data_IF_385537897152
#
_entry.id   IF_385537897152
#
_cell.length_a   1.000
_cell.length_b   1.000
_cell.length_c   1.000
_cell.angle_alpha   90.00
_cell.angle_beta   90.00
_cell.angle_gamma   90.00
#
_symmetry.space_group_name_H-M   'P 1'
#
loop_
_entity.id
_entity.type
_entity.pdbx_description
1 polymer ?
#
# COMPACT_ATOMS: atom_id res chain seq x y z
N UNK A 1 38.48 -24.54 0.30
CA UNK A 1 37.17 -23.40 0.55
C UNK A 1 37.00 -22.07 -0.37
N UNK A 2 37.97 -21.83 -1.25
CA UNK A 2 37.27 -20.99 -2.29
C UNK A 2 36.52 -21.00 -3.15
N UNK A 3 36.08 -22.34 -3.48
CA UNK A 3 34.96 -22.51 -4.87
C UNK A 3 34.21 -22.28 -4.04
N UNK A 4 33.68 -23.08 -2.93
CA UNK A 4 32.44 -23.13 -2.49
C UNK A 4 31.47 -22.01 -1.85
N UNK A 5 32.31 -21.15 -1.40
CA UNK A 5 31.99 -19.50 -1.35
C UNK A 5 31.40 -18.98 -3.04
N UNK A 6 31.61 -18.96 -3.87
CA UNK A 6 31.73 -18.64 -5.13
C UNK A 6 30.47 -19.06 -5.77
N UNK A 7 30.72 -20.79 -5.67
CA UNK A 7 29.52 -21.19 -6.12
C UNK A 7 28.12 -20.61 -5.38
N UNK A 8 28.05 -20.96 -4.15
CA UNK A 8 27.15 -20.44 -3.03
C UNK A 8 26.52 -19.00 -3.83
N UNK A 9 27.50 -17.94 -4.15
CA UNK A 9 27.15 -16.80 -4.60
C UNK A 9 26.40 -16.73 -5.66
N UNK A 10 26.68 -17.53 -6.58
CA UNK A 10 25.88 -17.54 -7.85
C UNK A 10 24.89 -18.24 -8.02
N UNK A 11 24.97 -19.14 -6.40
CA UNK A 11 23.20 -19.80 -6.51
C UNK A 11 22.21 -19.19 -5.96
N UNK A 12 22.61 -18.49 -4.80
CA UNK A 12 21.48 -17.05 -4.44
C UNK A 12 21.37 -15.76 -5.74
N UNK A 13 22.08 -15.46 -6.80
CA UNK A 13 21.80 -14.74 -7.54
C UNK A 13 21.15 -15.40 -8.27
N UNK A 14 20.71 -16.71 -8.79
CA UNK A 14 19.92 -17.50 -10.21
C UNK A 14 18.31 -17.45 -9.21
N UNK A 15 18.53 -17.95 -7.78
CA UNK A 15 17.26 -18.04 -6.84
C UNK A 15 16.44 -16.74 -6.96
N UNK A 16 16.86 -15.88 -7.43
CA UNK A 16 16.33 -14.25 -6.88
C UNK A 16 15.56 -14.00 -8.27
N UNK A 17 16.15 -14.72 -9.64
CA UNK A 17 15.04 -14.43 -11.00
C UNK A 17 13.71 -14.71 -11.08
N UNK A 18 13.48 -15.96 -10.64
CA UNK A 18 12.39 -16.30 -10.05
C UNK A 18 11.06 -15.89 -9.88
N UNK A 19 11.53 -15.12 -9.05
CA UNK A 19 9.82 -14.18 -8.42
C UNK A 19 9.57 -12.93 -9.21
N UNK A 20 10.20 -12.85 -10.39
CA UNK A 20 9.84 -11.57 -11.61
C UNK A 20 8.68 -11.98 -11.89
N UNK A 21 7.51 -12.89 -12.03
CA UNK A 21 6.07 -13.51 -13.01
C UNK A 21 5.22 -13.06 -11.32
N UNK A 22 5.47 -12.74 -10.55
CA UNK A 22 3.89 -12.90 -9.81
C UNK A 22 2.88 -11.79 -10.17
N UNK A 23 1.89 -12.13 -10.28
CA UNK A 23 0.54 -10.72 -11.21
C UNK A 23 0.51 -9.79 -9.85
N UNK A 24 0.81 -8.24 -9.78
CA UNK A 24 0.57 -7.43 -9.27
C UNK A 24 -1.25 -7.53 -9.37
N UNK A 25 -1.99 -7.78 -8.14
CA UNK A 25 -3.68 -7.03 -7.70
C UNK A 25 -3.33 -5.52 -7.57
N UNK A 26 -4.87 -4.79 -8.68
CA UNK A 26 -4.31 -3.29 -9.08
C UNK A 26 -4.94 -2.87 -7.75
N UNK A 27 -4.35 -2.25 -7.01
CA UNK A 27 -4.38 -1.28 -5.94
C UNK A 27 -5.59 0.00 -6.46
N UNK A 28 -7.37 -0.60 -6.33
CA UNK A 28 -8.59 0.39 -5.98
C UNK A 28 -9.14 0.41 -5.00
N UNK A 29 -8.61 1.59 -4.23
CA UNK A 29 -9.17 1.87 -3.05
C UNK A 29 -9.24 3.61 -2.91
N UNK A 30 -9.63 4.02 -3.33
CA UNK A 30 -9.13 5.10 -2.91
C UNK A 30 -11.13 6.35 -2.73
N UNK A 31 -12.25 5.49 -3.43
CA UNK A 31 -13.54 6.14 -3.68
C UNK A 31 -14.61 5.23 -2.74
N UNK A 32 -14.24 4.99 -1.43
CA UNK A 32 -15.10 3.83 -0.71
C UNK A 32 -14.88 4.70 0.41
N UNK A 33 -14.38 5.59 0.81
CA UNK A 33 -14.51 5.92 2.80
C UNK A 33 -15.26 6.82 2.89
N UNK A 34 -15.99 7.35 2.11
CA UNK A 34 -17.20 8.91 2.33
C UNK A 34 -18.16 8.28 3.87
N UNK A 35 -18.03 8.94 5.16
CA UNK A 35 -19.02 8.81 5.53
C UNK A 35 -20.42 9.01 5.40
N UNK A 36 -20.82 9.53 3.84
CA UNK A 36 -21.64 10.09 3.27
C UNK A 36 -22.12 10.13 1.95
N UNK A 37 -22.70 10.00 1.33
CA UNK A 37 -22.66 9.65 -0.53
C UNK A 37 -23.15 11.24 -1.14
N UNK A 38 -23.36 11.83 -0.31
CA UNK A 38 -23.88 13.09 -0.65
C UNK A 38 -22.66 14.09 -0.38
N UNK A 39 -22.75 14.45 0.73
CA UNK A 39 -21.54 15.20 1.88
C UNK A 39 -20.11 14.71 1.69
N UNK A 40 -19.52 13.20 1.20
CA UNK A 40 -18.47 13.12 1.73
C UNK A 40 -18.23 13.01 3.14
N UNK A 41 -16.97 13.95 2.90
CA UNK A 41 -16.30 13.81 4.27
C UNK A 41 -16.17 15.28 4.91
N UNK A 42 -17.10 16.25 4.34
CA UNK A 42 -16.78 17.24 4.21
C UNK A 42 -17.05 17.59 5.60
N UNK A 43 -17.70 17.45 6.83
CA UNK A 43 -17.98 17.47 8.07
C UNK A 43 -16.58 17.47 8.54
N UNK A 44 -15.97 16.34 8.26
CA UNK A 44 -14.70 15.88 9.01
C UNK A 44 -13.58 16.83 8.94
N UNK A 45 -13.60 17.84 7.41
CA UNK A 45 -12.32 18.23 7.00
C UNK A 45 -13.08 19.95 7.63
N UNK A 46 -14.23 20.37 7.25
CA UNK A 46 -14.50 21.25 8.17
C UNK A 46 -14.34 21.98 9.48
N UNK A 47 -14.44 20.41 10.59
CA UNK A 47 -13.90 20.34 11.70
C UNK A 47 -13.02 20.67 12.30
N UNK A 48 -11.81 19.84 11.35
CA UNK A 48 -10.33 19.21 11.65
C UNK A 48 -10.01 19.90 10.94
N UNK A 49 -10.31 19.81 10.13
CA UNK A 49 -9.15 20.86 8.90
C UNK A 49 -8.11 19.65 8.09
N UNK A 50 -8.54 18.74 8.17
CA UNK A 50 -8.29 17.57 7.69
C UNK A 50 -8.87 16.37 7.22
N UNK A 51 -8.54 15.30 6.32
CA UNK A 51 -9.34 14.04 5.96
C UNK A 51 -9.18 13.35 7.02
N UNK A 52 -10.61 12.33 7.50
CA UNK A 52 -10.51 10.88 8.30
C UNK A 52 -9.85 10.54 7.89
N UNK A 53 -8.42 9.88 8.82
CA UNK A 53 -7.83 8.75 8.99
C UNK A 53 -8.30 7.18 9.58
N UNK A 54 -7.19 6.25 9.46
CA UNK A 54 -7.80 5.19 10.16
C UNK A 54 -7.80 4.87 11.89
N UNK A 55 -7.03 5.87 12.06
CA UNK A 55 -6.94 5.92 13.85
C UNK A 55 -8.30 7.04 14.44
N UNK A 56 -9.09 7.39 13.59
CA UNK A 56 -10.09 8.35 13.72
C UNK A 56 -11.17 7.57 14.50
N UNK A 57 -11.93 7.75 15.41
CA UNK A 57 -12.82 7.19 16.04
C UNK A 57 -14.14 6.73 15.17
N UNK A 58 -15.06 6.14 15.33
CA UNK A 58 -16.28 6.09 14.25
C UNK A 58 -17.47 6.76 14.43
N UNK A 59 -17.49 6.89 15.84
CA UNK A 59 -18.57 7.59 16.70
C UNK A 59 -18.44 8.65 16.16
N UNK A 60 -17.16 9.18 16.51
CA UNK A 60 -16.76 10.27 16.32
C UNK A 60 -17.15 11.33 15.04
N UNK A 61 -16.71 10.12 13.66
CA UNK A 61 -17.20 10.75 12.39
C UNK A 61 -18.10 10.63 12.20
N UNK A 62 -18.75 9.83 13.01
CA UNK A 62 -20.74 9.87 12.60
C UNK A 62 -21.23 11.38 13.32
N UNK A 63 -20.52 11.23 15.14
CA UNK A 63 -21.23 12.21 15.12
C UNK A 63 -21.31 14.06 15.01
N UNK A 64 -19.87 13.88 14.45
CA UNK A 64 -19.16 15.24 13.70
C UNK A 64 -20.00 15.25 11.97
N UNK A 65 -20.33 14.22 11.29
CA UNK A 65 -21.03 14.19 10.27
C UNK A 65 -22.78 14.83 10.47
N UNK A 66 -23.37 14.08 11.42
CA UNK A 66 -24.52 14.48 12.03
C UNK A 66 -24.99 15.56 12.63
N UNK A 67 -23.90 16.34 13.06
CA UNK A 67 -23.92 17.77 13.43
C UNK A 67 -23.63 18.71 12.37
N UNK A 68 -22.57 18.50 11.17
CA UNK A 68 -22.30 18.90 10.34
C UNK A 68 -24.05 19.11 9.17
N UNK A 69 -24.40 17.81 9.09
CA UNK A 69 -26.17 18.21 8.55
C UNK A 69 -27.17 18.75 9.19
N UNK A 70 -26.87 18.15 10.33
CA UNK A 70 -27.73 19.24 11.20
C UNK A 70 -28.21 21.00 10.90
N UNK A 71 -26.86 21.22 11.15
CA UNK A 71 -26.61 22.30 11.12
C UNK A 71 -27.09 23.63 9.59
N UNK A 72 -26.66 22.41 8.50
CA UNK A 72 -26.55 22.70 6.92
C UNK A 72 -28.42 22.60 7.05
N UNK A 73 -29.10 22.21 7.69
CA UNK A 73 -30.87 22.07 7.14
C UNK A 73 -31.18 22.66 8.23
N UNK A 74 -30.89 22.95 9.27
CA UNK A 74 -31.60 23.90 10.23
C UNK A 74 -30.96 25.41 9.50
N UNK A 75 -30.22 25.75 8.78
CA UNK A 75 -29.72 27.09 7.74
C UNK A 75 -30.77 27.11 6.62
N UNK A 76 -31.52 26.35 6.29
CA UNK A 76 -32.43 26.05 4.87
C UNK A 76 -33.50 27.15 5.03
N UNK A 77 -33.92 28.08 4.06
CA UNK A 77 -35.14 28.76 3.77
C UNK A 77 -35.84 27.47 3.49
N UNK A 78 -37.03 27.28 3.88
CA UNK A 78 -37.93 26.48 4.20
C UNK A 78 -39.25 27.08 3.50
N UNK A 79 -39.42 28.46 3.78
CA UNK A 79 -40.57 28.74 3.27
C UNK A 79 -41.56 28.98 2.12
N UNK A 80 -40.90 28.10 1.85
CA UNK A 80 -42.14 27.78 0.60
C UNK A 80 -43.03 26.28 0.89
N UNK A 81 -42.22 25.86 2.37
CA UNK A 81 -43.36 24.57 2.46
C UNK A 81 -44.32 24.85 3.29
N UNK A 82 -45.63 23.98 3.63
CA UNK A 82 -46.65 24.44 4.50
C UNK A 82 -45.92 24.65 5.54
N UNK A 83 -46.61 25.36 6.38
CA UNK A 83 -46.65 25.61 8.12
C UNK A 83 -46.40 24.30 8.65
N UNK A 84 -47.18 23.16 8.70
CA UNK A 84 -47.64 21.99 9.28
C UNK A 84 -45.79 21.40 9.03
N UNK A 85 -45.97 21.27 7.53
CA UNK A 85 -44.41 20.78 7.44
C UNK A 85 -42.89 21.23 7.70
N UNK A 86 -42.98 22.71 7.91
CA UNK A 86 -42.16 23.61 8.87
C UNK A 86 -41.89 22.87 10.00
N UNK A 87 -42.88 22.82 10.59
CA UNK A 87 -43.13 22.70 12.40
C UNK A 87 -42.69 21.12 12.53
N UNK A 88 -43.03 20.43 11.28
CA UNK A 88 -42.59 18.63 11.71
C UNK A 88 -41.02 18.74 11.19
N UNK A 89 -40.47 19.30 10.22
CA UNK A 89 -39.16 19.64 10.17
C UNK A 89 -38.08 19.94 11.41
N UNK A 90 -38.79 21.08 11.95
CA UNK A 90 -38.26 21.65 12.89
C UNK A 90 -37.98 20.17 14.39
N UNK A 91 -39.11 19.80 14.44
CA UNK A 91 -39.14 18.92 15.13
C UNK A 91 -37.99 17.00 14.76
N UNK A 92 -38.19 17.30 13.98
CA UNK A 92 -37.53 16.21 13.00
C UNK A 92 -35.99 16.27 13.31
N UNK A 93 -35.26 17.91 13.15
CA UNK A 93 -34.22 18.47 13.08
C UNK A 93 -33.62 18.27 14.98
N UNK A 94 -35.04 18.25 15.78
CA UNK A 94 -34.66 18.12 17.20
C UNK A 94 -34.38 16.84 17.56
N UNK A 95 -35.18 16.06 16.95
CA UNK A 95 -34.50 14.61 17.49
C UNK A 95 -33.17 14.01 16.98
N UNK A 96 -33.16 14.59 15.46
CA UNK A 96 -31.52 14.43 14.69
C UNK A 96 -30.52 14.69 16.27
N UNK A 97 -30.58 15.57 16.79
CA UNK A 97 -29.89 16.62 17.44
C UNK A 97 -30.11 15.66 18.59
N UNK A 98 -30.87 14.86 19.61
CA UNK A 98 -30.88 14.08 20.29
C UNK A 98 -30.40 12.83 20.18
N UNK A 99 -30.54 12.06 18.72
CA UNK A 99 -30.08 11.02 18.79
C UNK A 99 -28.40 11.13 18.21
N UNK A 100 -28.03 11.95 17.78
CA UNK A 100 -26.52 12.60 17.42
C UNK A 100 -26.03 12.58 18.73
N UNK A 101 -26.31 13.59 19.86
CA UNK A 101 -26.15 13.24 20.99
C UNK A 101 -25.76 12.07 22.03
N UNK A 102 -26.42 11.31 21.74
CA UNK A 102 -26.55 10.40 22.51
C UNK A 102 -25.87 9.32 22.03
N UNK A 103 -25.49 9.41 20.86
CA UNK A 103 -23.38 8.37 20.11
C UNK A 103 -24.07 7.05 19.78
N UNK A 104 -25.39 7.00 19.77
CA UNK A 104 -25.87 4.88 19.71
C UNK A 104 -26.13 4.94 18.61
N UNK A 105 -25.13 4.09 17.46
CA UNK A 105 -25.16 4.36 16.44
C UNK A 105 -24.80 2.71 15.94
N UNK A 106 -25.64 2.48 14.49
CA UNK A 106 -25.40 1.39 14.05
C UNK A 106 -24.24 0.52 13.56
N UNK A 107 -23.75 -1.03 13.69
CA UNK A 107 -22.41 -1.00 13.04
C UNK A 107 -22.77 -1.80 11.55
N UNK A 108 -22.11 -1.93 10.60
CA UNK A 108 -22.01 -2.65 9.40
C UNK A 108 -20.96 -3.95 9.80
N UNK A 109 -22.05 -4.95 10.55
CA UNK A 109 -21.87 -6.12 10.52
C UNK A 109 -21.33 -7.58 9.53
N UNK A 110 -22.39 -6.99 8.17
CA UNK A 110 -22.20 -8.11 7.37
C UNK A 110 -21.29 -7.84 6.21
N UNK A 111 -20.74 -6.35 5.76
CA UNK A 111 -19.98 -6.32 4.75
C UNK A 111 -18.44 -5.32 4.98
N UNK A 112 -17.82 -6.67 5.83
CA UNK A 112 -16.38 -5.98 6.27
C UNK A 112 -15.69 -5.59 5.60
N UNK A 113 -14.32 -4.61 5.95
CA UNK A 113 -14.17 -3.32 4.67
C UNK A 113 -14.26 -2.95 3.82
N UNK A 114 -15.58 -2.80 3.85
CA UNK A 114 -16.60 -1.63 3.56
C UNK A 114 -17.25 -1.09 3.57
N UNK A 115 -17.50 0.50 3.49
CA UNK A 115 -18.59 1.35 4.03
C UNK A 115 -19.89 1.16 3.71
N UNK A 116 -20.74 0.36 4.25
CA UNK A 116 -22.40 0.96 3.89
C UNK A 116 -23.46 1.44 4.87
N UNK A 117 -24.48 1.67 4.29
CA UNK A 117 -25.46 2.38 5.17
C UNK A 117 -25.95 0.92 5.94
N UNK A 118 -26.85 1.30 7.25
CA UNK A 118 -27.01 0.37 7.85
C UNK A 118 -28.49 0.58 8.53
N UNK A 119 -29.69 0.56 8.38
CA UNK A 119 -30.66 0.41 8.84
C UNK A 119 -31.43 0.73 10.14
N UNK A 120 -31.18 -0.60 10.63
CA UNK A 120 -31.43 -1.28 12.03
C UNK A 120 -30.16 -2.64 12.04
N UNK A 121 -29.12 -2.43 12.63
CA UNK A 121 -28.38 -3.39 12.93
C UNK A 121 -28.97 -4.76 13.71
N UNK A 122 -28.34 -6.06 13.97
CA UNK A 122 -28.05 -6.93 14.91
C UNK A 122 -28.36 -7.07 16.28
N UNK A 123 -28.02 -5.68 16.77
CA UNK A 123 -28.32 -5.37 17.98
C UNK A 123 -29.32 -4.36 18.40
N UNK A 124 -30.21 -4.30 17.42
CA UNK A 124 -31.27 -3.57 17.36
C UNK A 124 -30.78 -1.93 16.93
N UNK A 125 -29.76 -1.33 16.66
CA UNK A 125 -29.41 0.05 17.11
C UNK A 125 -29.71 0.97 15.75
N UNK A 126 -30.83 1.84 15.53
CA UNK A 126 -30.87 2.46 14.64
C UNK A 126 -30.54 3.19 13.81
N UNK A 127 -30.22 3.87 12.60
CA UNK A 127 -29.33 4.91 11.99
C UNK A 127 -30.14 5.88 12.13
N UNK A 128 -29.60 6.83 12.19
CA UNK A 128 -30.41 8.62 11.73
C UNK A 128 -31.64 8.61 11.04
N UNK A 129 -31.76 8.33 10.00
CA UNK A 129 -32.41 8.21 9.46
C UNK A 129 -33.96 7.43 9.86
N UNK A 130 -33.46 6.17 10.43
CA UNK A 130 -34.52 5.42 10.78
C UNK A 130 -34.86 5.96 11.67
N UNK A 131 -33.80 5.89 13.03
CA UNK A 131 -34.56 6.99 14.20
C UNK A 131 -35.84 8.20 13.98
N UNK A 132 -35.51 8.68 13.03
CA UNK A 132 -36.70 10.25 12.76
C UNK A 132 -37.82 9.27 12.13
N UNK A 133 -37.90 8.21 11.25
CA UNK A 133 -38.85 7.61 10.87
C UNK A 133 -39.75 6.85 12.30
N UNK A 134 -38.91 6.05 13.40
CA UNK A 134 -39.06 5.83 14.40
C UNK A 134 -40.17 6.33 15.37
N UNK A 135 -39.38 7.67 15.49
CA UNK A 135 -40.04 8.73 16.53
C UNK A 135 -41.34 9.36 15.95
N UNK A 136 -41.92 9.22 14.55
CA UNK A 136 -42.70 9.78 14.16
C UNK A 136 -43.82 8.93 13.48
N UNK A 137 -43.21 8.14 12.98
CA UNK A 137 -44.06 7.13 12.35
C UNK A 137 -43.94 5.08 13.05
N UNK A 138 -43.44 5.37 14.41
CA UNK A 138 -43.37 4.27 14.85
C UNK A 138 -42.45 3.18 14.45
N UNK A 139 -41.97 2.16 15.26
CA UNK A 139 -40.98 1.37 15.63
C UNK A 139 -41.56 0.67 13.88
N UNK A 140 -42.66 -0.19 14.25
CA UNK A 140 -43.09 -1.13 12.96
C UNK A 140 -43.13 -0.70 11.92
N UNK A 141 -43.20 0.68 11.54
CA UNK A 141 -42.82 1.21 10.01
C UNK A 141 -41.21 0.86 9.57
N UNK A 142 -40.32 1.69 10.95
CA UNK A 142 -39.01 1.65 10.72
C UNK A 142 -38.23 -0.18 10.43
N UNK A 143 -39.43 -0.94 11.07
CA UNK A 143 -38.78 -2.74 10.79
C UNK A 143 -38.97 -3.25 9.54
N UNK A 144 -40.25 -2.50 9.26
CA UNK A 144 -40.68 -2.92 7.80
C UNK A 144 -39.39 -2.76 6.57
N UNK A 145 -39.07 -1.53 6.75
CA UNK A 145 -37.97 -0.68 5.89
C UNK A 145 -36.89 -1.52 5.93
N UNK A 146 -36.66 -1.47 7.21
CA UNK A 146 -35.39 -2.35 7.96
C UNK A 146 -35.59 -3.81 7.07
N UNK A 147 -35.83 -4.55 6.47
CA UNK A 147 -36.52 -5.91 6.73
C UNK A 147 -36.52 -5.78 5.18
N UNK A 148 -36.60 -5.04 3.97
CA UNK A 148 -36.23 -4.79 2.89
C UNK A 148 -34.91 -4.31 2.43
N UNK A 149 -34.15 -3.31 3.27
CA UNK A 149 -33.67 -1.99 2.66
C UNK A 149 -32.57 -1.73 4.19
N UNK A 150 -32.16 -2.91 4.54
CA UNK A 150 -31.43 -2.82 5.57
C UNK A 150 -30.07 -2.25 5.30
N UNK A 151 -29.24 -2.60 4.31
CA UNK A 151 -28.06 -1.83 3.90
C UNK A 151 -27.83 -1.02 2.61
N UNK A 152 -29.36 -0.67 1.97
CA UNK A 152 -29.83 0.15 1.07
C UNK A 152 -29.03 1.93 1.07
N UNK A 153 -28.81 2.47 0.46
CA UNK A 153 -29.15 3.83 0.31
C UNK A 153 -30.42 4.25 0.38
N UNK A 154 -30.75 5.59 1.14
CA UNK A 154 -32.22 6.25 1.18
C UNK A 154 -32.77 6.29 -0.23
N UNK A 155 -31.91 7.28 -1.12
CA UNK A 155 -32.48 7.19 -2.48
C UNK A 155 -32.53 5.83 -3.53
N UNK A 156 -32.01 4.74 -2.91
CA UNK A 156 -32.36 3.42 -3.81
C UNK A 156 -33.64 2.54 -2.98
N UNK A 157 -33.86 2.67 -2.07
CA UNK A 157 -34.86 2.52 -1.44
C UNK A 157 -36.47 2.44 -1.87
N UNK A 158 -37.08 1.18 -2.06
CA UNK A 158 -38.02 1.21 -3.19
C UNK A 158 -39.62 0.72 -1.76
N UNK A 159 -39.08 1.67 -0.87
CA UNK A 159 -40.72 1.66 0.12
C UNK A 159 -41.77 2.57 -0.16
N UNK A 160 -43.12 1.77 -0.18
CA UNK A 160 -44.16 3.19 -0.89
C UNK A 160 -44.47 3.80 0.61
N UNK A 161 -44.00 3.02 1.90
CA UNK A 161 -44.42 3.48 3.40
C UNK A 161 -43.52 4.92 3.67
N UNK A 162 -42.51 4.67 3.14
CA UNK A 162 -40.90 5.60 3.25
C UNK A 162 -40.95 6.71 2.77
N UNK A 163 -41.51 6.87 1.52
CA UNK A 163 -41.96 8.16 0.69
C UNK A 163 -42.83 8.31 0.79
N UNK A 164 -43.93 7.88 1.40
CA UNK A 164 -45.29 8.66 2.65
C UNK A 164 -44.69 9.24 3.64
N UNK A 165 -43.66 9.22 4.20
CA UNK A 165 -43.55 9.53 5.15
C UNK A 165 -42.33 10.71 5.08
N UNK A 166 -41.65 10.19 3.71
CA UNK A 166 -40.84 11.73 3.58
C UNK A 166 -41.63 12.97 2.85
N UNK A 167 -42.75 12.69 2.04
CA UNK A 167 -43.40 13.85 1.51
C UNK A 167 -44.03 14.58 2.44
N UNK A 168 -44.58 13.80 3.52
CA UNK A 168 -45.24 14.75 4.74
C UNK A 168 -44.18 15.38 5.78
N UNK A 169 -42.49 14.74 5.99
CA UNK A 169 -41.70 15.25 7.15
C UNK A 169 -41.12 16.83 7.08
N UNK A 170 -41.44 17.14 5.75
CA UNK A 170 -40.88 18.67 6.03
C UNK A 170 -38.78 18.81 5.37
N UNK A 171 -38.82 17.04 5.39
CA UNK A 171 -37.79 17.08 4.73
C UNK A 171 -37.88 16.69 3.18
N UNK A 172 -36.66 17.00 2.34
CA UNK A 172 -36.84 16.02 0.97
C UNK A 172 -35.71 15.04 1.02
N UNK A 173 -36.02 14.17 0.16
CA UNK A 173 -34.67 12.74 -0.11
C UNK A 173 -34.08 12.63 -0.09
N UNK A 174 -33.24 13.85 -0.56
CA UNK A 174 -31.97 14.42 -0.84
C UNK A 174 -31.51 14.97 0.68
N UNK A 175 -32.17 15.09 1.57
CA UNK A 175 -31.79 15.93 2.34
C UNK A 175 -31.76 14.85 3.44
N UNK A 176 -33.35 14.04 3.76
CA UNK A 176 -32.56 12.49 3.95
C UNK A 176 -31.17 11.53 3.71
N UNK A 177 -30.84 11.94 2.50
CA UNK A 177 -29.67 11.53 1.51
C UNK A 177 -28.15 11.63 2.44
N UNK A 178 -28.65 13.15 2.84
CA UNK A 178 -27.47 13.87 3.17
C UNK A 178 -27.17 13.77 5.22
N UNK A 179 -28.39 13.18 5.84
CA UNK A 179 -28.40 12.42 7.17
C UNK A 179 -27.95 11.32 7.02
N UNK A 180 -28.24 10.16 6.12
CA UNK A 180 -27.92 9.03 6.36
C UNK A 180 -26.14 8.41 5.90
N UNK A 181 -25.67 8.11 7.18
CA UNK A 181 -24.10 7.86 7.08
C UNK A 181 -24.01 6.49 6.84
N UNK A 182 -22.84 5.82 6.38
CA UNK A 182 -21.93 4.59 5.89
C UNK A 182 -21.32 4.37 7.29
N UNK A 183 -21.41 3.14 7.45
CA UNK A 183 -21.07 2.72 8.33
C UNK A 183 -19.72 1.70 8.30
N UNK A 184 -18.60 1.48 9.29
CA UNK A 184 -17.80 0.72 8.57
C UNK A 184 -15.98 1.09 8.57
N UNK A 185 -15.20 0.76 9.13
CA UNK A 185 -13.97 0.95 8.99
C UNK A 185 -13.70 0.34 7.46
N UNK A 186 -12.94 1.59 6.29
CA UNK A 186 -12.28 1.13 5.19
C UNK A 186 -10.88 0.33 5.90
N UNK A 187 -10.54 -0.60 5.31
CA UNK A 187 -9.77 -1.87 6.01
C UNK A 187 -8.52 -0.92 5.63
N UNK A 188 -8.15 -0.86 6.74
CA UNK A 188 -6.06 0.58 6.73
C UNK A 188 -5.78 -0.21 5.32
N UNK A 189 -4.94 0.87 4.41
CA UNK A 189 -4.54 -0.13 3.24
C UNK A 189 -3.66 -1.06 3.96
N UNK A 190 -3.63 -1.99 3.21
CA UNK A 190 -2.20 -3.41 3.80
C UNK A 190 -1.09 -2.54 4.40
N UNK A 191 -0.82 -2.40 5.32
CA UNK A 191 0.76 -1.57 5.59
C UNK A 191 1.43 -2.64 4.59
N UNK A 192 1.11 -3.71 4.09
CA UNK A 192 2.30 -4.53 3.48
C UNK A 192 1.99 -3.87 2.10
N UNK A 193 3.07 -2.99 1.48
CA UNK A 193 3.18 -2.46 0.38
C UNK A 193 4.62 -2.03 0.15
N UNK A 194 4.75 -2.01 -1.16
CA UNK A 194 6.30 -1.09 -1.65
C UNK A 194 6.33 0.03 -2.58
N UNK A 195 6.61 1.20 -1.92
CA UNK A 195 6.19 2.19 -2.56
C UNK A 195 7.22 2.51 -4.19
N UNK A 196 6.22 2.81 -4.90
CA UNK A 196 6.80 2.75 -6.18
C UNK A 196 8.39 3.48 -6.64
N UNK A 197 8.74 4.36 -6.25
CA UNK A 197 10.23 4.58 -5.81
C UNK A 197 10.94 3.70 -5.36
N UNK A 198 10.93 3.23 -4.11
CA UNK A 198 11.30 2.05 -3.71
C UNK A 198 11.73 1.17 -4.45
N UNK A 199 11.03 0.61 -5.18
CA UNK A 199 10.11 -0.60 -5.86
C UNK A 199 11.10 -0.29 -7.14
N UNK A 200 11.19 1.00 -7.84
CA UNK A 200 11.88 1.08 -8.83
C UNK A 200 13.05 1.39 -8.81
N UNK A 201 13.42 2.11 -7.92
CA UNK A 201 15.01 1.97 -7.27
C UNK A 201 15.46 0.57 -7.02
N UNK A 202 14.66 -0.17 -6.41
CA UNK A 202 15.07 -1.60 -6.25
C UNK A 202 15.57 -2.49 -7.39
N UNK A 203 14.97 -2.40 -8.38
CA UNK A 203 14.63 -2.72 -9.41
C UNK A 203 15.78 -2.01 -10.22
N UNK A 204 16.19 -0.96 -10.30
CA UNK A 204 17.40 -0.37 -11.23
C UNK A 204 18.37 -0.52 -10.77
N UNK A 205 18.70 -0.42 -9.49
CA UNK A 205 19.56 -1.17 -8.70
C UNK A 205 20.20 -2.43 -8.96
N UNK A 206 19.56 -3.27 -8.59
CA UNK A 206 19.54 -4.77 -8.89
C UNK A 206 19.31 -5.22 -10.15
N UNK A 207 19.13 -4.68 -11.16
CA UNK A 207 19.34 -4.72 -13.05
C UNK A 207 20.85 -4.20 -13.07
N UNK A 208 21.11 -3.24 -12.61
CA UNK A 208 23.04 -3.05 -12.61
C UNK A 208 24.37 -3.97 -11.46
N UNK A 209 23.67 -4.50 -10.63
CA UNK A 209 24.28 -4.96 -9.58
C UNK A 209 24.34 -6.40 -10.18
N UNK A 210 23.26 -6.84 -10.53
CA UNK A 210 23.59 -8.38 -10.73
C UNK A 210 24.65 -8.98 -12.20
N UNK A 211 24.70 -7.54 -13.04
CA UNK A 211 25.19 -7.86 -14.07
C UNK A 211 27.04 -7.66 -13.58
N UNK A 212 27.40 -6.52 -13.17
CA UNK A 212 28.34 -6.37 -11.91
C UNK A 212 28.90 -7.44 -11.35
N UNK A 213 27.80 -7.95 -10.98
CA UNK A 213 28.59 -8.91 -9.94
C UNK A 213 29.09 -10.10 -10.66
N UNK A 214 28.24 -10.66 -12.15
CA UNK A 214 28.75 -11.98 -12.62
C UNK A 214 29.99 -11.12 -13.93
N UNK A 215 30.30 -9.89 -13.83
CA UNK A 215 31.15 -9.92 -14.82
C UNK A 215 32.42 -9.76 -13.80
N UNK A 216 32.05 -8.99 -12.66
CA UNK A 216 33.19 -9.08 -11.70
C UNK A 216 33.79 -11.12 -11.33
N UNK A 217 32.80 -12.08 -11.09
CA UNK A 217 33.05 -13.26 -10.73
C UNK A 217 34.01 -13.89 -12.28
N UNK A 218 33.31 -13.92 -13.39
CA UNK A 218 33.93 -14.44 -14.28
C UNK A 218 34.96 -13.78 -14.77
N UNK A 219 35.61 -12.37 -14.70
CA UNK A 219 37.12 -12.13 -14.78
C UNK A 219 37.76 -12.80 -13.71
N UNK A 220 37.44 -12.79 -12.53
CA UNK A 220 38.22 -13.23 -11.30
C UNK A 220 38.39 -14.75 -11.85
N UNK A 221 37.16 -15.35 -12.15
CA UNK A 221 37.51 -16.63 -12.57
C UNK A 221 38.55 -17.28 -13.91
N UNK A 222 38.35 -16.07 -15.03
CA UNK A 222 39.72 -16.21 -16.12
C UNK A 222 41.03 -15.68 -15.63
N UNK A 223 41.34 -15.60 -14.72
CA UNK A 223 42.48 -15.02 -14.15
C UNK A 223 42.90 -13.21 -15.00
N UNK A 224 42.03 -12.54 -14.69
CA UNK A 224 41.77 -11.24 -15.52
C UNK A 224 40.90 -10.01 -14.82
N UNK A 225 41.00 -9.94 -13.41
CA UNK A 225 40.51 -9.33 -12.61
C UNK A 225 40.43 -8.13 -12.85
N UNK A 226 39.63 -6.65 -12.60
CA UNK A 226 39.71 -5.13 -13.28
C UNK A 226 39.51 -4.52 -12.20
N UNK A 227 40.39 -3.74 -11.43
CA UNK A 227 40.36 -2.76 -10.63
C UNK A 227 39.24 -2.16 -10.39
N UNK A 228 38.71 -1.46 -11.77
CA UNK A 228 37.84 -0.34 -11.87
C UNK A 228 36.42 -1.29 -11.82
N UNK A 229 36.32 -2.66 -12.59
CA UNK A 229 34.93 -3.34 -11.84
C UNK A 229 34.73 -3.90 -10.49
N UNK A 230 35.84 -3.83 -9.54
CA UNK A 230 35.76 -4.53 -8.76
C UNK A 230 35.57 -3.42 -7.98
N UNK A 231 36.10 -2.11 -7.82
CA UNK A 231 36.11 -0.83 -7.03
C UNK A 231 34.33 -0.30 -7.26
N UNK A 232 34.00 -0.11 -8.27
CA UNK A 232 32.52 -0.14 -8.70
C UNK A 232 31.86 -1.16 -8.35
N UNK A 233 31.79 -2.27 -8.21
CA UNK A 233 31.16 -3.27 -8.02
C UNK A 233 31.07 -3.55 -6.10
N UNK A 234 32.35 -3.22 -5.70
CA UNK A 234 32.38 -2.46 -4.43
C UNK A 234 31.24 -1.65 -3.72
N UNK A 235 31.79 -0.37 -4.00
CA UNK A 235 30.54 0.61 -3.88
C UNK A 235 29.24 0.36 -3.90
N UNK A 236 28.90 0.03 -5.13
CA UNK A 236 27.23 -0.32 -5.85
C UNK A 236 26.82 -1.41 -4.66
N UNK A 237 27.57 -2.65 -4.47
CA UNK A 237 26.77 -3.03 -3.38
C UNK A 237 26.81 -2.86 -2.02
N UNK A 238 27.96 -2.51 -1.23
CA UNK A 238 27.53 -1.54 -0.50
C UNK A 238 26.56 -0.64 -0.19
N UNK A 239 26.29 0.10 -0.90
CA UNK A 239 25.03 1.51 -1.40
C UNK A 239 23.74 0.56 -1.52
N UNK A 240 23.89 -0.78 -2.04
CA UNK A 240 22.38 -1.08 -2.14
C UNK A 240 22.02 -1.82 -0.69
N UNK A 241 23.26 -2.24 -0.01
CA UNK A 241 22.92 -3.07 1.18
C UNK A 241 22.02 -2.11 2.38
N UNK A 242 23.38 -0.90 1.92
CA UNK A 242 22.79 -0.02 3.25
C UNK A 242 21.35 0.70 3.25
N UNK A 243 20.96 0.71 1.80
CA UNK A 243 19.72 1.19 1.93
C UNK A 243 18.66 0.25 1.77
N UNK A 244 18.63 -1.11 2.04
CA UNK A 244 17.73 -2.08 2.24
C UNK A 244 18.04 -2.18 4.33
N UNK A 245 18.82 -1.89 4.36
CA UNK A 245 19.04 -1.87 6.18
C UNK A 245 18.67 -0.63 6.46
N UNK A 246 18.81 0.51 5.79
CA UNK A 246 18.06 1.69 6.27
C UNK A 246 16.53 1.46 6.48
N UNK A 247 16.17 1.03 5.59
CA UNK A 247 14.51 1.13 5.06
C UNK A 247 13.71 -0.02 6.26
N UNK A 248 14.99 -1.23 6.50
CA UNK A 248 14.21 -2.16 7.53
C UNK A 248 14.35 -1.13 8.55
N UNK A 249 15.44 -0.91 9.04
CA UNK A 249 15.38 0.09 10.29
C UNK A 249 14.46 0.73 10.91
N UNK A 250 13.56 1.49 9.55
CA UNK A 250 12.94 2.44 9.66
C UNK A 250 11.16 1.60 10.06
N UNK A 251 11.49 0.81 9.13
CA UNK A 251 10.02 0.10 9.36
C UNK A 251 10.23 -0.55 10.20
N UNK A 252 11.13 -1.08 11.55
CA UNK A 252 10.77 -1.83 12.00
C UNK A 252 10.99 -1.09 13.25
N UNK A 253 11.12 0.49 13.82
CA UNK A 253 10.81 1.66 14.33
C UNK A 253 9.36 2.15 14.42
N UNK A 254 8.86 1.65 13.40
CA UNK A 254 7.32 1.74 13.23
C UNK A 254 6.92 1.17 13.85
N UNK A 255 7.27 -0.43 13.57
CA UNK A 255 6.41 -1.40 13.94
C UNK A 255 6.45 -1.32 15.50
N UNK A 256 7.22 -1.22 16.74
CA UNK A 256 7.24 -0.87 17.63
C UNK A 256 6.10 0.06 18.62
N UNK A 257 5.65 1.05 17.55
CA UNK A 257 4.62 2.26 17.92
C UNK A 257 3.14 1.52 17.92
N UNK A 258 3.12 -0.34 17.89
CA UNK A 258 1.53 -0.67 17.28
C UNK A 258 0.80 -0.55 16.23
N UNK A 259 1.75 -0.68 15.14
CA UNK A 259 1.22 -0.89 13.44
C UNK A 259 1.71 -2.06 13.14
N UNK A 260 0.75 -2.53 12.27
CA UNK A 260 0.64 -3.93 11.19
C UNK A 260 2.23 -3.99 10.60
N UNK A 261 2.86 -4.89 10.71
CA UNK A 261 4.33 -5.24 9.75
C UNK A 261 4.08 -5.10 8.36
N UNK A 262 5.22 -4.72 7.68
CA UNK A 262 5.03 -4.23 6.36
C UNK A 262 6.01 -5.83 5.61
N UNK A 263 5.60 -6.77 5.01
CA UNK A 263 6.15 -7.70 4.78
C UNK A 263 6.88 -8.26 3.20
N UNK A 264 6.08 -7.15 2.50
CA UNK A 264 6.77 -7.01 1.33
C UNK A 264 7.99 -5.98 1.01
N UNK A 265 7.28 -4.50 1.44
CA UNK A 265 8.78 -4.25 2.01
C UNK A 265 9.88 -4.42 3.11
N UNK A 266 9.59 -5.37 3.59
CA UNK A 266 11.05 -6.64 4.63
C UNK A 266 11.49 -7.13 3.69
N UNK A 267 10.96 -7.89 3.01
CA UNK A 267 11.30 -8.97 1.68
C UNK A 267 12.06 -8.27 0.40
N UNK A 268 11.76 -7.21 -0.01
CA UNK A 268 12.44 -6.11 -1.16
C UNK A 268 13.64 -5.85 -0.27
N UNK A 269 13.63 -5.18 1.04
CA UNK A 269 14.73 -4.70 1.59
C UNK A 269 15.88 -5.86 2.62
N UNK A 270 15.24 -7.27 2.63
CA UNK A 270 16.35 -8.18 2.60
C UNK A 270 17.06 -8.66 1.10
N UNK A 271 16.42 -8.23 0.19
CA UNK A 271 16.74 -8.69 -1.28
C UNK A 271 17.81 -7.74 -1.56
N UNK A 272 17.51 -6.49 -1.43
CA UNK A 272 18.71 -5.43 -1.55
C UNK A 272 19.75 -5.48 -0.03
N UNK A 273 19.68 -6.33 0.63
CA UNK A 273 20.93 -6.96 2.07
C UNK A 273 21.56 -8.06 0.78
N UNK A 274 20.96 -8.78 0.81
CA UNK A 274 21.53 -10.00 0.24
C UNK A 274 22.44 -9.79 -1.09
N UNK A 275 21.58 -9.40 -2.04
CA UNK A 275 22.28 -8.59 -3.26
C UNK A 275 23.43 -7.45 -3.40
N UNK A 276 23.17 -7.19 -2.98
CA UNK A 276 24.17 -5.62 -2.34
C UNK A 276 25.48 -6.37 -1.42
N UNK A 277 25.18 -7.39 -0.43
CA UNK A 277 26.10 -7.93 0.00
C UNK A 277 27.48 -8.79 -0.38
N UNK A 278 26.69 -10.10 -1.64
CA UNK A 278 26.76 -10.48 -2.19
C UNK A 278 27.97 -9.54 -3.26
N UNK A 279 27.31 -8.24 -3.86
CA UNK A 279 28.38 -7.65 -5.00
C UNK A 279 29.78 -7.46 -4.49
N UNK A 280 28.96 -6.53 -2.88
CA UNK A 280 30.36 -6.03 -2.40
C UNK A 280 31.19 -7.10 -1.82
N UNK A 281 31.56 -8.24 -1.30
CA UNK A 281 32.17 -9.49 -1.26
C UNK A 281 33.08 -9.60 -2.58
N UNK A 282 31.99 -10.20 -3.70
CA UNK A 282 32.86 -10.38 -4.97
C UNK A 282 33.61 -9.22 -5.60
N UNK A 283 33.15 -7.80 -5.16
CA UNK A 283 34.08 -6.78 -5.26
C UNK A 283 35.72 -6.99 -4.41
N UNK A 284 35.61 -6.84 -3.51
CA UNK A 284 35.91 -6.74 -1.91
C UNK A 284 36.88 -8.20 -2.89
N UNK A 285 36.35 -9.33 -3.07
CA UNK A 285 37.72 -10.30 -3.82
C UNK A 285 38.31 -10.02 -4.17
N UNK A 286 37.99 -9.43 -5.74
CA UNK A 286 38.71 -9.26 -6.86
C UNK A 286 39.75 -8.10 -6.32
N UNK A 287 39.94 -7.41 -5.46
CA UNK A 287 40.90 -6.04 -5.39
C UNK A 287 41.63 -7.04 -4.36
N UNK A 288 41.66 -7.53 -3.26
CA UNK A 288 42.47 -8.12 -2.46
C UNK A 288 42.74 -9.55 -1.98
N UNK A 289 41.46 -9.84 -2.71
CA UNK A 289 41.53 -12.07 -2.54
C UNK A 289 42.86 -12.30 -3.08
N UNK A 290 43.12 -13.86 -2.80
CA UNK A 290 44.94 -14.08 -3.26
C UNK A 290 44.41 -14.38 -5.28
N UNK A 291 45.73 -13.88 -5.63
CA UNK A 291 45.47 -14.04 -6.95
C UNK A 291 46.27 -15.11 -7.27
N UNK A 292 45.42 -16.18 -8.50
CA UNK A 292 45.58 -16.99 -8.87
C UNK A 292 46.42 -17.15 -9.93
N UNK A 293 47.87 -17.13 -9.77
CA UNK A 293 48.68 -17.24 -11.22
C UNK A 293 48.64 -18.28 -11.95
N UNK A 294 48.05 -18.21 -12.67
CA UNK A 294 47.79 -19.12 -13.81
C UNK A 294 49.02 -19.27 -14.56
N UNK A 295 49.96 -20.54 -14.99
CA UNK A 295 50.71 -20.37 -15.65
C UNK A 295 51.21 -19.95 -16.90
N UNK A 296 51.32 -18.88 -17.53
CA UNK A 296 51.61 -18.13 -18.98
C UNK A 296 52.57 -19.58 -19.53
N UNK A 297 51.86 -19.82 -20.77
CA UNK A 297 52.59 -20.64 -22.07
C UNK A 297 52.84 -19.93 -22.78
N UNK A 298 53.54 -19.14 -23.03
CA UNK A 298 53.97 -17.75 -24.53
C UNK A 298 54.64 -19.11 -25.56
N UNK A 299 54.22 -18.89 -26.79
CA UNK A 299 54.60 -19.42 -27.99
C UNK A 299 55.20 -18.40 -28.60
N UNK A 300 56.79 -18.31 -28.89
CA UNK A 300 57.29 -17.37 -29.97
C UNK A 300 57.65 -18.10 -30.89
N UNK A 301 57.16 -17.76 -32.51
CA UNK A 301 57.84 -18.17 -33.63
C UNK A 301 59.06 -17.34 -34.06
N UNK A 302 60.61 -17.50 -33.87
CA UNK A 302 61.17 -16.87 -34.25
C UNK A 302 61.57 -17.22 -35.95
N UNK A 303 62.58 -16.98 -36.76
CA UNK A 303 63.83 -17.52 -37.99
C UNK A 303 64.82 -17.50 -37.57
N UNK A 304 65.57 -18.14 -38.00
CA UNK A 304 67.27 -17.79 -38.02
C UNK A 304 67.96 -17.99 -39.15
N UNK A 305 68.39 -17.17 -39.69
CA UNK A 305 68.58 -16.72 -40.75
C UNK A 305 70.55 -16.98 -40.44
N UNK A 306 71.34 -18.69 -40.84
CA UNK A 306 73.36 -18.53 -40.79
C UNK A 306 73.79 -18.63 -42.24
N UNK A 307 74.91 -17.91 -42.46
CA UNK A 307 75.49 -17.89 -43.80
C UNK A 307 75.75 -19.02 -44.53
N UNK A 308 75.78 -20.46 -43.24
CA UNK A 308 76.00 -21.33 -43.57
C UNK A 308 74.97 -22.34 -44.05
N UNK A 309 73.70 -22.34 -43.77
CA UNK A 309 72.53 -23.03 -43.78
C UNK A 309 71.22 -22.53 -43.75
N UNK A 310 70.07 -23.57 -45.01
CA UNK A 310 68.80 -22.60 -45.18
C UNK A 310 68.16 -22.41 -44.04
N UNK A 311 67.54 -20.87 -44.00
CA UNK A 311 66.75 -20.50 -42.84
C UNK A 311 65.35 -21.15 -42.47
N UNK A 312 66.05 -21.89 -40.89
CA UNK A 312 64.92 -22.23 -40.54
C UNK A 312 63.73 -21.59 -39.20
N UNK A 313 62.95 -22.23 -38.89
CA UNK A 313 61.74 -21.48 -37.97
C UNK A 313 62.13 -21.99 -36.94
N UNK A 314 62.02 -21.50 -35.16
CA UNK A 314 62.41 -21.93 -34.38
C UNK A 314 61.13 -21.26 -33.74
N UNK A 315 60.47 -22.41 -32.70
CA UNK A 315 59.34 -22.47 -31.87
C UNK A 315 60.06 -22.57 -30.27
N UNK A 316 59.62 -21.53 -29.95
CA UNK A 316 60.49 -21.82 -28.27
C UNK A 316 59.01 -21.43 -27.63
N UNK A 317 58.61 -22.48 -26.50
CA UNK A 317 57.60 -22.50 -25.49
C UNK A 317 58.32 -22.40 -24.44
N UNK A 318 57.74 -21.22 -23.97
CA UNK A 318 58.16 -20.74 -22.38
C UNK A 318 57.08 -20.61 -21.42
N UNK A 319 57.34 -21.50 -20.55
CA UNK A 319 56.17 -21.51 -19.29
C UNK A 319 56.78 -20.64 -17.99
N UNK A 320 56.06 -19.92 -17.57
CA UNK A 320 55.83 -19.48 -16.59
C UNK A 320 55.32 -20.08 -15.56
N UNK A 321 56.04 -20.30 -14.40
CA UNK A 321 55.02 -20.73 -13.25
C UNK A 321 54.72 -19.76 -12.53
#
# INVERSE_FOLDING_TARGET
MSTFLLRSALGVLLAGLGWLFWPSRPLTSAATDFINPVLGNASFQTRFGRAPGAADDEATRIATHLAYAEALLRGRNVQHLPAEQQRRRATLLNYLHRYRTAGVFPRNEQYPGQRRPCFIDGAGRICAVGYLVEQTGGRALAERVNAAHQYDYIRDMRSPELAAWVAQSGLSLEECAMIQPTYGYPRPPSNNYVSGAYGAGTAAWSGLNAPLAALNASRAMSGRPSKGLAVVGLASGLGQAALGTIVLIEDNSRSYDGHSYNESKKAVSFLNVGLGTATAVLGAWNLWGPKTTQPRTTVEVGSYSSPAEPSGGVLTLTRRF
#
